data_IF_658376447224
#
_entry.id   IF_658376447224
#
_cell.length_a   1.000
_cell.length_b   1.000
_cell.length_c   1.000
_cell.angle_alpha   90.00
_cell.angle_beta   90.00
_cell.angle_gamma   90.00
#
_symmetry.space_group_name_H-M   'P 1'
#
loop_
_entity.id
_entity.type
_entity.pdbx_description
1 polymer ?
#
# COMPACT_ATOMS: atom_id res chain seq x y z
N UNK A 1 15.34 7.45 6.76
CA UNK A 1 16.30 6.36 6.49
C UNK A 1 17.04 6.18 4.95
N UNK A 2 18.24 6.09 4.77
CA UNK A 2 19.08 5.79 3.88
C UNK A 2 18.44 4.39 3.14
N UNK A 3 18.54 4.05 1.67
CA UNK A 3 17.89 2.57 1.33
C UNK A 3 18.81 1.48 1.10
N UNK A 4 20.29 2.57 0.65
CA UNK A 4 21.25 1.12 -0.11
C UNK A 4 21.08 0.19 1.23
N UNK A 5 21.75 -1.07 0.37
CA UNK A 5 21.65 -2.00 1.50
C UNK A 5 20.21 -2.64 2.20
N UNK A 6 19.25 -1.55 2.07
CA UNK A 6 18.05 -1.89 3.09
C UNK A 6 17.20 -3.33 2.26
N UNK A 7 16.28 -3.55 2.90
CA UNK A 7 15.36 -4.28 2.33
C UNK A 7 14.26 -4.37 2.70
N UNK A 8 13.07 -5.01 1.78
CA UNK A 8 11.65 -4.06 2.15
C UNK A 8 10.83 -5.42 1.42
N UNK A 9 9.75 -5.42 1.87
CA UNK A 9 8.35 -6.04 1.55
C UNK A 9 7.64 -5.08 0.99
N UNK A 10 7.05 -5.31 -0.30
CA UNK A 10 5.97 -4.83 -0.73
C UNK A 10 4.59 -5.45 -1.20
N UNK A 11 4.02 -5.34 -0.29
CA UNK A 11 2.54 -6.15 -0.39
C UNK A 11 1.71 -5.98 -1.96
N UNK A 12 0.85 -6.59 -2.70
CA UNK A 12 0.31 -6.09 -4.09
C UNK A 12 1.27 -5.79 -4.84
N UNK A 13 2.44 -6.14 -5.03
CA UNK A 13 3.31 -5.46 -5.63
C UNK A 13 3.63 -5.71 -7.47
N UNK A 14 3.11 -6.86 -8.06
CA UNK A 14 2.70 -7.36 -9.55
C UNK A 14 2.23 -6.18 -10.35
N UNK A 15 1.24 -5.11 -9.90
CA UNK A 15 0.86 -4.04 -10.79
C UNK A 15 0.79 -2.94 -9.87
N UNK A 16 0.55 -1.62 -10.10
CA UNK A 16 0.57 -0.41 -10.47
C UNK A 16 0.94 0.27 -9.26
N UNK A 17 0.23 0.58 -7.86
CA UNK A 17 0.84 1.41 -6.88
C UNK A 17 2.53 0.57 -6.25
N UNK A 18 1.79 -0.70 -6.12
CA UNK A 18 2.67 -1.82 -5.52
C UNK A 18 4.06 -1.83 -6.41
N UNK A 19 4.06 -1.80 -8.08
CA UNK A 19 4.74 -2.29 -8.76
C UNK A 19 5.64 -0.63 -8.69
N UNK A 20 4.84 0.08 -8.96
CA UNK A 20 6.24 1.58 -8.83
C UNK A 20 7.10 1.82 -7.54
N UNK A 21 6.10 1.56 -6.18
CA UNK A 21 6.63 1.84 -5.14
C UNK A 21 8.35 0.29 -5.08
N UNK A 22 7.98 -1.13 -5.62
CA UNK A 22 9.11 -1.86 -5.68
C UNK A 22 10.20 -1.59 -6.10
N UNK A 23 9.89 -1.14 -7.62
CA UNK A 23 11.13 -0.48 -8.06
C UNK A 23 11.49 0.91 -8.08
N UNK A 24 10.78 1.69 -7.63
CA UNK A 24 11.52 3.08 -6.46
C UNK A 24 12.36 2.65 -5.41
N UNK A 25 11.92 1.53 -5.08
CA UNK A 25 13.24 1.21 -3.99
C UNK A 25 14.26 0.80 -4.37
N UNK A 26 13.90 -0.35 -5.18
CA UNK A 26 15.03 -1.10 -5.96
C UNK A 26 16.16 -0.18 -6.49
N UNK A 27 15.57 0.89 -7.37
CA UNK A 27 16.51 2.23 -8.00
C UNK A 27 17.04 2.81 -6.88
N UNK A 28 17.23 2.80 -5.33
CA UNK A 28 17.64 3.52 -4.36
C UNK A 28 18.12 1.89 -3.70
N UNK A 29 19.09 1.16 -4.03
CA UNK A 29 19.40 0.21 -3.51
C UNK A 29 18.92 -0.89 -2.60
N UNK A 30 17.60 -0.87 -2.40
CA UNK A 30 17.09 -1.46 -1.64
C UNK A 30 16.50 -3.18 -2.27
N UNK A 31 17.00 -3.76 -1.68
CA UNK A 31 16.27 -5.20 -1.73
C UNK A 31 15.04 -5.56 -1.87
N UNK A 32 14.33 -6.19 -2.60
CA UNK A 32 12.63 -6.16 -2.57
C UNK A 32 12.13 -7.86 -2.24
N UNK A 33 10.91 -7.63 -1.58
CA UNK A 33 10.21 -8.81 -1.60
C UNK A 33 9.01 -8.51 -2.42
N UNK A 34 8.78 -8.89 -3.63
CA UNK A 34 7.90 -8.22 -4.38
C UNK A 34 6.72 -9.53 -4.24
N UNK A 35 5.26 -9.34 -2.98
CA UNK A 35 4.41 -9.96 -2.75
C UNK A 35 3.35 -10.55 -3.74
N UNK A 36 2.55 -11.30 -4.36
CA UNK A 36 1.51 -11.13 -4.99
C UNK A 36 0.27 -12.27 -4.29
N UNK A 37 -0.75 -11.87 -4.41
CA UNK A 37 -1.86 -13.24 -4.46
C UNK A 37 -2.18 -14.02 -6.02
N UNK A 38 -2.50 -13.18 -6.70
CA UNK A 38 -2.96 -13.53 -8.24
C UNK A 38 -2.05 -13.34 -8.96
N UNK A 39 -1.41 -12.24 -9.41
CA UNK A 39 -0.97 -11.22 -10.41
C UNK A 39 0.40 -11.91 -10.20
N UNK A 40 0.66 -13.56 -10.51
CA UNK A 40 1.75 -14.23 -10.45
C UNK A 40 2.81 -13.30 -11.50
N UNK A 41 2.69 -13.17 -13.01
CA UNK A 41 3.02 -12.79 -14.34
C UNK A 41 3.56 -11.14 -13.70
N UNK A 42 3.24 -10.46 -13.47
CA UNK A 42 3.39 -9.34 -13.32
C UNK A 42 4.11 -9.12 -11.98
N UNK A 43 4.03 -9.67 -11.02
CA UNK A 43 5.13 -10.08 -9.38
C UNK A 43 6.06 -10.42 -10.37
N UNK A 44 6.34 -11.68 -10.80
CA UNK A 44 7.87 -11.79 -11.52
C UNK A 44 8.20 -10.53 -12.56
N UNK A 45 7.39 -10.10 -13.27
CA UNK A 45 8.34 -9.44 -14.37
C UNK A 45 8.83 -8.13 -13.67
N UNK A 46 7.86 -7.53 -12.70
CA UNK A 46 8.44 -6.51 -11.62
C UNK A 46 9.75 -6.86 -10.69
N UNK A 47 9.65 -8.31 -10.24
CA UNK A 47 11.09 -8.43 -9.52
C UNK A 47 12.49 -9.02 -10.52
N UNK A 48 12.02 -9.31 -11.73
CA UNK A 48 13.09 -9.07 -13.16
C UNK A 48 13.46 -7.72 -13.45
N UNK A 49 12.60 -6.99 -13.16
CA UNK A 49 13.10 -5.25 -13.60
C UNK A 49 13.46 -4.30 -12.47
N UNK A 50 13.21 -4.97 -11.19
CA UNK A 50 13.65 -4.04 -9.23
C UNK A 50 15.37 -4.57 -9.22
N UNK A 51 15.43 -6.57 -10.13
CA UNK A 51 16.72 -7.16 -10.05
C UNK A 51 17.97 -6.09 -11.28
N UNK A 52 17.47 -5.20 -12.06
CA UNK A 52 18.43 -5.03 -12.97
C UNK A 52 18.40 -3.78 -12.51
N UNK A 53 18.18 -3.57 -11.21
CA UNK A 53 19.03 -2.04 -10.38
C UNK A 53 20.04 -2.83 -9.70
N UNK A 54 20.73 -3.88 -9.81
CA UNK A 54 21.88 -4.41 -9.01
C UNK A 54 21.13 -5.10 -7.61
N UNK A 55 20.26 -4.93 -7.13
CA UNK A 55 19.50 -5.45 -5.73
C UNK A 55 18.85 -6.66 -6.46
N UNK A 56 18.90 -7.55 -5.24
CA UNK A 56 18.15 -9.00 -4.88
C UNK A 56 16.82 -8.57 -4.42
N UNK A 57 15.86 -9.11 -5.80
CA UNK A 57 14.47 -9.31 -5.55
C UNK A 57 13.83 -10.28 -6.02
N UNK A 58 12.64 -10.64 -5.14
CA UNK A 58 12.48 -12.24 -5.51
C UNK A 58 10.87 -12.04 -5.26
N UNK A 59 10.06 -12.43 -6.49
CA UNK A 59 8.62 -12.64 -6.24
C UNK A 59 8.10 -14.08 -5.84
N UNK A 60 6.92 -13.56 -4.33
CA UNK A 60 6.64 -14.26 -3.28
C UNK A 60 4.89 -14.52 -3.47
N UNK A 61 4.44 -15.52 -3.50
CA UNK A 61 3.03 -15.73 -3.24
C UNK A 61 2.82 -15.68 -1.97
N UNK A 62 1.96 -15.08 -1.44
CA UNK A 62 1.26 -14.95 -0.05
C UNK A 62 -0.28 -13.76 -0.10
N UNK A 63 -1.25 -14.79 -0.10
CA UNK A 63 -1.96 -13.98 0.75
C UNK A 63 -2.35 -12.94 2.18
N UNK A 64 -2.24 -11.84 1.53
CA UNK A 64 -2.39 -11.17 3.25
C UNK A 64 -3.93 -11.29 4.32
N UNK A 65 -4.97 -11.49 3.69
CA UNK A 65 -5.93 -12.42 4.40
C UNK A 65 -5.82 -13.52 5.31
N UNK A 66 -4.17 -14.24 5.01
CA UNK A 66 -4.65 -15.21 5.99
C UNK A 66 -2.82 -15.01 6.47
N UNK A 67 -3.19 -15.81 8.19
CA UNK A 67 -1.85 -15.11 8.85
C UNK A 67 -0.48 -15.77 8.54
N UNK A 68 -0.78 -17.12 8.44
CA UNK A 68 0.21 -18.19 7.97
C UNK A 68 0.85 -17.64 6.65
N UNK A 69 0.30 -17.18 5.89
CA UNK A 69 0.93 -16.61 4.69
C UNK A 69 1.71 -15.39 4.79
N UNK A 70 1.27 -14.38 5.55
CA UNK A 70 2.14 -13.64 6.34
C UNK A 70 3.20 -13.61 6.93
N UNK A 71 2.99 -14.83 7.57
CA UNK A 71 4.37 -15.64 8.46
C UNK A 71 5.25 -15.82 7.13
N UNK A 72 5.04 -16.72 6.28
CA UNK A 72 6.08 -17.03 5.51
C UNK A 72 6.49 -16.29 4.49
N UNK A 73 5.91 -14.75 4.60
CA UNK A 73 6.33 -14.23 3.26
C UNK A 73 7.11 -13.25 4.55
N UNK A 74 7.31 -13.06 5.44
CA UNK A 74 8.08 -12.68 6.02
C UNK A 74 9.22 -13.43 6.65
N UNK A 75 8.95 -14.61 6.97
CA UNK A 75 10.00 -16.08 6.85
C UNK A 75 11.42 -16.11 5.51
N UNK A 76 10.33 -15.71 4.53
CA UNK A 76 10.82 -15.40 2.95
C UNK A 76 11.94 -14.57 2.58
N UNK A 77 11.36 -13.06 3.25
CA UNK A 77 12.73 -12.10 3.82
C UNK A 77 13.50 -12.44 4.08
N UNK A 78 13.25 -12.83 5.36
CA UNK A 78 14.67 -13.22 6.02
C UNK A 78 15.71 -14.43 5.09
N UNK A 79 15.10 -15.28 4.70
CA UNK A 79 15.54 -15.97 4.15
C UNK A 79 16.79 -15.82 2.98
N UNK A 80 15.88 -14.60 2.24
CA UNK A 80 16.10 -14.35 0.86
C UNK A 80 17.31 -13.52 0.95
N UNK A 81 16.70 -12.00 1.85
CA UNK A 81 17.52 -10.45 2.07
C UNK A 81 18.16 -10.89 3.06
N UNK A 82 18.01 -11.80 4.30
CA UNK A 82 18.58 -11.18 5.60
C UNK A 82 18.02 -10.33 6.62
N UNK A 83 17.90 -9.50 5.94
CA UNK A 83 17.05 -8.31 6.83
C UNK A 83 15.81 -8.16 6.62
N UNK A 84 14.96 -6.98 7.07
CA UNK A 84 13.59 -6.33 6.55
C UNK A 84 13.96 -4.88 7.49
N UNK A 85 13.67 -3.66 6.63
CA UNK A 85 13.77 -2.68 7.21
C UNK A 85 12.01 -1.61 7.02
N UNK A 86 11.87 -1.99 6.02
CA UNK A 86 10.66 -1.49 5.10
C UNK A 86 9.77 -2.51 4.71
N UNK A 87 8.45 -2.21 5.31
CA UNK A 87 6.95 -2.72 5.14
C UNK A 87 5.81 -2.00 4.29
N UNK A 88 5.79 -2.09 3.13
CA UNK A 88 4.68 -1.30 2.40
C UNK A 88 3.40 -2.18 2.12
N UNK A 89 2.60 -2.04 2.89
CA UNK A 89 1.05 -2.92 3.06
C UNK A 89 0.51 -1.87 1.87
N UNK A 90 0.65 -2.34 0.73
CA UNK A 90 -0.25 -1.85 -0.72
C UNK A 90 -1.45 -2.76 -1.00
N UNK A 91 -1.19 -4.00 -0.70
CA UNK A 91 -2.42 -5.13 -1.10
C UNK A 91 -3.52 -4.61 -0.39
N UNK A 92 -4.70 -4.96 -1.01
CA UNK A 92 -6.22 -3.94 -1.19
C UNK A 92 -6.77 -4.29 -2.27
N UNK A 93 -8.18 -4.58 -2.11
CA UNK A 93 -9.19 -4.64 -2.64
C UNK A 93 -10.84 -4.04 -2.51
N UNK A 94 -11.58 -4.07 -3.54
CA UNK A 94 -13.15 -3.23 -3.26
C UNK A 94 -13.76 -4.09 -4.32
N UNK A 95 -15.06 -3.52 -4.06
CA UNK A 95 -16.24 -4.26 -4.64
C UNK A 95 -16.79 -2.59 -5.30
N UNK A 96 -16.90 -2.64 -6.37
CA UNK A 96 -18.14 -1.61 -6.92
C UNK A 96 -19.44 -1.23 -6.95
N UNK A 97 -19.90 -0.49 -5.57
CA UNK A 97 -21.12 -0.57 -5.39
C UNK A 97 -21.61 0.75 -5.13
N UNK A 98 -22.09 1.64 -5.83
CA UNK A 98 -22.98 2.88 -5.83
C UNK A 98 -23.51 3.13 -4.05
N UNK A 99 -22.99 3.62 -3.12
CA UNK A 99 -23.19 4.22 -1.80
C UNK A 99 -24.51 4.61 -1.63
N UNK A 100 -25.62 4.94 -2.76
CA UNK A 100 -27.09 4.90 -2.25
C UNK A 100 -27.76 3.21 -2.47
N UNK A 101 -26.78 2.58 -2.90
CA UNK A 101 -27.75 1.17 -3.11
C UNK A 101 -27.46 0.06 -1.70
N UNK A 102 -27.65 0.72 -0.65
CA UNK A 102 -27.47 -0.36 0.57
C UNK A 102 -27.50 -1.75 0.38
N UNK A 103 -28.22 -2.21 -0.13
CA UNK A 103 -28.94 -3.45 -0.16
C UNK A 103 -28.21 -4.33 -1.00
N UNK A 104 -27.30 -3.94 -1.73
CA UNK A 104 -26.30 -4.75 -2.85
C UNK A 104 -25.18 -4.77 -1.71
N UNK A 105 -24.88 -4.40 -0.72
CA UNK A 105 -23.75 -4.37 -0.02
C UNK A 105 -24.06 -6.04 1.33
N UNK A 106 -23.33 -6.93 0.59
CA UNK A 106 -23.46 -8.30 1.50
C UNK A 106 -22.16 -8.43 2.57
N UNK A 107 -22.45 -9.58 3.37
CA UNK A 107 -21.76 -9.67 4.67
C UNK A 107 -20.34 -10.06 3.71
N UNK A 108 -20.30 -10.75 2.58
CA UNK A 108 -19.11 -11.68 1.61
C UNK A 108 -18.19 -10.13 1.47
N UNK A 109 -18.99 -8.84 1.35
CA UNK A 109 -18.35 -7.64 0.84
C UNK A 109 -17.68 -7.12 2.09
N UNK A 110 -18.05 -7.03 3.15
CA UNK A 110 -17.61 -6.53 4.02
C UNK A 110 -16.58 -7.88 4.81
N UNK A 111 -16.54 -8.96 4.89
CA UNK A 111 -15.83 -9.99 5.23
C UNK A 111 -14.42 -9.95 4.26
N UNK A 112 -14.74 -9.79 2.58
CA UNK A 112 -13.36 -9.64 1.98
C UNK A 112 -12.90 -8.50 2.08
N UNK A 113 -13.20 -7.32 2.49
CA UNK A 113 -12.54 -6.01 2.08
C UNK A 113 -11.97 -5.81 3.80
N UNK A 114 -12.69 -6.40 4.51
CA UNK A 114 -11.91 -6.07 5.80
C UNK A 114 -10.83 -7.24 6.29
N UNK A 115 -10.74 -8.13 5.96
CA UNK A 115 -10.19 -9.16 5.58
C UNK A 115 -8.55 -8.65 4.83
N UNK A 116 -8.49 -8.39 3.89
CA UNK A 116 -7.69 -7.94 2.44
C UNK A 116 -6.90 -6.29 3.42
N UNK A 117 -7.79 -5.59 3.75
CA UNK A 117 -7.89 -3.90 3.81
C UNK A 117 -7.15 -3.60 4.89
N UNK A 118 -7.51 -4.39 6.32
CA UNK A 118 -7.18 -3.98 7.64
C UNK A 118 -6.40 -4.91 8.01
N UNK A 119 -6.99 -6.33 8.36
CA UNK A 119 -6.77 -7.86 9.23
C UNK A 119 -5.17 -7.67 8.29
N UNK A 120 -5.45 -7.71 7.24
CA UNK A 120 -3.81 -8.17 6.56
C UNK A 120 -2.84 -7.16 6.85
N UNK A 121 -2.76 -5.96 6.51
CA UNK A 121 -1.89 -4.79 7.28
C UNK A 121 -1.31 -5.32 8.52
N UNK A 122 -2.16 -5.55 9.33
CA UNK A 122 -1.80 -5.73 10.76
C UNK A 122 -1.09 -7.32 11.12
N UNK A 123 -1.21 -8.32 10.16
CA UNK A 123 -0.98 -9.63 10.10
C UNK A 123 0.58 -9.52 9.90
N UNK A 124 0.91 -8.94 8.59
CA UNK A 124 1.70 -8.40 8.03
C UNK A 124 2.74 -7.91 8.80
N UNK A 125 2.20 -6.76 9.80
CA UNK A 125 2.83 -5.64 10.56
C UNK A 125 3.47 -6.93 11.93
N UNK A 126 2.62 -7.52 11.91
CA UNK A 126 2.24 -8.55 13.71
C UNK A 126 3.72 -9.33 13.05
N UNK A 127 3.70 -10.21 11.93
CA UNK A 127 4.78 -10.86 11.41
C UNK A 127 6.48 -10.27 11.43
N UNK A 128 6.57 -9.40 10.77
CA UNK A 128 7.05 -8.66 10.47
C UNK A 128 8.15 -7.80 11.42
N UNK A 129 7.16 -7.51 12.60
CA UNK A 129 8.15 -6.77 13.82
C UNK A 129 9.59 -7.63 14.64
N UNK A 130 9.51 -8.59 14.69
CA UNK A 130 10.35 -8.88 15.25
C UNK A 130 11.69 -8.97 14.40
N UNK A 131 11.52 -9.26 13.06
CA UNK A 131 12.44 -9.16 11.82
C UNK A 131 13.25 -7.36 11.74
N UNK A 132 12.13 -6.47 11.96
CA UNK A 132 12.41 -5.40 11.82
C UNK A 132 13.34 -4.65 12.94
N UNK A 133 13.07 -5.52 13.88
CA UNK A 133 13.48 -5.13 15.39
C UNK A 133 14.73 -5.62 15.15
N UNK A 134 15.05 -6.92 15.03
CA UNK A 134 16.45 -7.77 15.10
C UNK A 134 17.21 -6.85 13.57
N UNK A 135 16.60 -5.90 12.67
CA UNK A 135 17.55 -5.28 11.32
C UNK A 135 17.99 -4.03 12.01
N UNK A 136 17.58 -3.06 13.22
CA UNK A 136 18.00 -2.42 13.66
C UNK A 136 16.75 -1.46 14.07
N UNK A 137 15.68 -1.56 13.78
CA UNK A 137 14.80 -0.91 13.76
C UNK A 137 14.02 -0.69 12.32
N UNK A 138 12.97 -0.04 11.62
CA UNK A 138 12.55 0.59 10.35
C UNK A 138 11.35 0.88 10.23
N UNK A 139 10.44 0.64 8.96
CA UNK A 139 9.14 1.71 8.70
C UNK A 139 8.40 0.73 7.96
N UNK A 140 7.44 0.95 8.33
CA UNK A 140 5.57 0.33 8.14
C UNK A 140 4.92 1.37 7.24
N UNK A 141 4.99 1.39 5.77
CA UNK A 141 3.63 2.18 4.93
C UNK A 141 2.23 1.57 5.29
N UNK A 142 1.70 2.07 5.27
CA UNK A 142 0.22 1.77 4.90
C UNK A 142 -0.42 2.60 3.54
N UNK A 143 -0.98 1.69 2.56
CA UNK A 143 -1.55 2.34 1.96
C UNK A 143 -3.32 2.44 1.64
N UNK A 144 -3.36 3.80 2.61
CA UNK A 144 -4.76 3.77 2.66
C UNK A 144 -5.37 4.92 1.64
N UNK A 145 -6.20 5.44 1.63
CA UNK A 145 -7.12 5.80 0.85
C UNK A 145 -7.49 7.05 1.19
N UNK A 146 -8.36 8.75 0.53
CA UNK A 146 -8.91 9.67 0.63
C UNK A 146 -10.07 9.04 1.12
N UNK A 147 -10.71 7.82 0.41
CA UNK A 147 -11.92 7.32 0.89
C UNK A 147 -12.13 6.88 2.57
N UNK A 148 -11.11 6.97 3.45
CA UNK A 148 -11.18 6.72 4.63
C UNK A 148 -10.74 8.53 5.46
N UNK A 149 -10.83 9.36 4.96
CA UNK A 149 -10.80 10.61 5.32
C UNK A 149 -12.11 11.44 5.21
N UNK A 150 -12.44 10.85 4.00
CA UNK A 150 -14.25 11.27 2.95
C UNK A 150 -15.26 10.80 2.95
N UNK A 151 -14.84 9.62 3.30
CA UNK A 151 -16.07 8.41 2.94
C UNK A 151 -16.64 8.82 1.40
N UNK A 152 -15.73 9.02 0.40
CA UNK A 152 -16.37 8.81 -0.81
C UNK A 152 -15.18 7.87 -1.62
N UNK A 153 -15.71 6.67 -2.14
CA UNK A 153 -15.09 5.62 -2.60
C UNK A 153 -15.74 4.42 -3.48
N UNK A 154 -15.24 3.74 -3.75
CA UNK A 154 -15.49 2.44 -4.65
C UNK A 154 -16.84 1.84 -4.09
N UNK A 155 -17.14 1.52 -2.72
CA UNK A 155 -18.08 1.26 -1.88
C UNK A 155 -18.11 1.58 -0.41
N UNK A 156 -18.94 1.53 0.46
CA UNK A 156 -18.87 1.97 2.02
C UNK A 156 -17.83 0.91 2.62
N UNK A 157 -17.83 -0.41 2.91
CA UNK A 157 -17.15 -1.52 3.30
C UNK A 157 -15.67 -0.75 2.89
N UNK A 158 -15.65 -0.09 1.62
CA UNK A 158 -13.87 -0.04 1.57
C UNK A 158 -13.95 1.58 2.12
N UNK A 159 -14.56 2.48 2.42
CA UNK A 159 -14.10 3.76 2.72
C UNK A 159 -13.92 3.43 4.31
N UNK A 160 -14.90 2.61 4.93
CA UNK A 160 -14.91 2.15 6.36
C UNK A 160 -13.64 1.02 6.38
N UNK A 161 -13.24 0.67 5.76
CA UNK A 161 -11.81 -0.43 5.54
C UNK A 161 -10.71 0.75 5.98
N UNK A 162 -10.70 1.52 5.30
CA UNK A 162 -9.63 2.65 4.86
C UNK A 162 -9.67 3.21 5.82
N UNK A 163 -10.62 4.03 6.23
CA UNK A 163 -10.86 4.69 7.55
C UNK A 163 -10.07 3.96 9.01
N UNK A 164 -10.47 2.87 9.51
CA UNK A 164 -10.02 1.57 10.24
C UNK A 164 -8.57 1.64 10.01
N UNK A 165 -7.95 1.54 8.81
CA UNK A 165 -6.72 1.50 8.29
C UNK A 165 -5.84 2.46 8.80
N UNK A 166 -6.21 3.64 8.79
CA UNK A 166 -6.07 5.40 9.32
C UNK A 166 -5.93 4.96 10.73
N UNK A 167 -6.77 4.89 11.36
CA UNK A 167 -6.62 4.52 12.77
C UNK A 167 -5.62 3.52 13.69
N UNK A 168 -5.87 2.17 12.63
CA UNK A 168 -4.65 1.00 12.90
C UNK A 168 -3.15 1.72 12.86
N UNK A 169 -3.13 2.39 11.74
CA UNK A 169 -1.84 2.99 11.78
C UNK A 169 -1.21 3.69 12.78
N UNK A 170 -2.14 4.66 13.64
CA UNK A 170 -1.54 5.34 14.97
C UNK A 170 -1.27 4.34 15.63
N UNK A 171 -2.16 3.51 15.58
CA UNK A 171 -2.54 2.25 16.83
C UNK A 171 -0.73 1.55 17.03
N UNK A 172 -0.65 1.07 15.58
CA UNK A 172 0.72 0.36 15.58
C UNK A 172 1.97 1.24 15.93
N UNK A 173 1.96 3.06 15.60
CA UNK A 173 3.20 3.73 15.31
C UNK A 173 3.07 3.89 17.02
N UNK A 174 2.12 3.90 17.90
CA UNK A 174 2.05 3.71 19.03
C UNK A 174 3.19 3.01 19.82
N UNK A 175 2.40 1.85 19.40
CA UNK A 175 3.21 0.37 20.00
C UNK A 175 4.34 -0.28 19.69
N UNK A 176 4.88 0.27 18.48
CA UNK A 176 6.34 -0.28 18.02
C UNK A 176 7.08 0.73 18.01
N UNK A 177 6.83 2.28 18.20
CA UNK A 177 7.82 3.14 19.04
C UNK A 177 8.59 2.35 19.94
N UNK A 178 9.98 3.16 19.97
CA UNK A 178 10.57 3.95 19.11
C UNK A 178 11.61 3.64 18.38
N UNK A 179 11.50 1.97 18.22
CA UNK A 179 12.05 0.91 16.73
C UNK A 179 11.48 0.75 15.56
N UNK A 180 10.18 1.48 15.32
CA UNK A 180 9.44 1.15 14.30
C UNK A 180 8.35 1.78 14.23
N UNK A 181 9.04 3.37 12.87
CA UNK A 181 7.66 3.99 12.96
C UNK A 181 6.77 3.56 11.75
N UNK A 182 5.73 4.19 11.91
CA UNK A 182 4.12 3.49 11.71
C UNK A 182 3.52 4.82 10.69
N UNK A 183 3.57 4.90 9.46
CA UNK A 183 2.34 5.86 8.24
C UNK A 183 1.79 5.25 7.81
N UNK A 184 1.04 6.09 6.88
CA UNK A 184 -0.12 6.06 5.67
C UNK A 184 0.14 6.70 4.94
N UNK A 185 0.24 6.38 3.77
CA UNK A 185 -0.17 7.22 2.55
C UNK A 185 -1.42 7.34 2.13
N UNK A 186 -2.27 8.31 1.98
CA UNK A 186 -3.47 8.74 1.58
C UNK A 186 -4.19 8.80 -0.26
N UNK A 187 -4.12 7.93 -1.09
CA UNK A 187 -3.86 8.77 -2.29
C UNK A 187 -5.65 8.84 -2.51
N UNK A 188 -5.58 9.75 -3.69
CA UNK A 188 -6.95 10.56 -4.22
C UNK A 188 -7.22 8.86 -5.44
N UNK A 189 -7.91 9.50 -6.56
CA UNK A 189 -8.06 8.99 -7.56
C UNK A 189 -6.27 8.50 -8.31
N UNK A 190 -6.10 7.33 -8.60
CA UNK A 190 -5.33 7.02 -8.98
C UNK A 190 -5.31 6.61 -10.82
N UNK A 191 -4.67 6.96 -11.29
CA UNK A 191 -4.77 6.60 -12.75
C UNK A 191 -4.34 5.24 -13.57
N UNK A 192 -5.02 4.24 -13.93
CA UNK A 192 -4.68 2.92 -14.30
C UNK A 192 -5.75 2.16 -14.06
N UNK A 193 -5.06 0.55 -14.74
CA UNK A 193 -6.16 -0.49 -15.17
C UNK A 193 -7.02 -0.76 -13.81
N UNK A 194 -6.88 -0.70 -12.74
CA UNK A 194 -7.40 -1.24 -11.67
C UNK A 194 -8.90 -0.11 -11.39
N UNK A 195 -8.76 1.35 -11.64
CA UNK A 195 -9.73 1.92 -11.65
C UNK A 195 -10.34 1.62 -13.22
N UNK A 196 -9.87 1.48 -14.20
CA UNK A 196 -10.78 1.02 -15.37
C UNK A 196 -11.12 0.25 -15.22
N UNK A 197 -11.04 -0.90 -14.98
CA UNK A 197 -11.87 -2.05 -15.06
C UNK A 197 -12.59 -2.12 -13.83
N UNK A 198 -12.36 -1.47 -13.15
CA UNK A 198 -13.90 -1.24 -12.15
C UNK A 198 -15.06 -0.17 -12.33
N UNK A 199 -14.51 0.80 -13.01
CA UNK A 199 -15.37 2.03 -13.57
C UNK A 199 -15.71 1.93 -14.97
N UNK A 200 -15.12 0.90 -15.66
CA UNK A 200 -15.62 0.64 -17.04
C UNK A 200 -15.72 2.11 -18.12
N UNK A 201 -16.94 2.28 -18.43
CA UNK A 201 -17.46 3.64 -19.38
C UNK A 201 -17.11 5.02 -18.83
N UNK A 202 -17.49 4.68 -16.98
CA UNK A 202 -17.29 5.68 -16.54
C UNK A 202 -16.22 6.17 -16.41
N UNK A 203 -15.14 5.29 -16.48
CA UNK A 203 -13.78 5.84 -16.39
C UNK A 203 -13.21 7.36 -16.72
N UNK A 204 -13.32 7.24 -17.68
CA UNK A 204 -12.90 9.17 -18.28
C UNK A 204 -13.77 9.99 -17.97
N UNK A 205 -14.74 10.19 -18.01
CA UNK A 205 -15.41 11.11 -17.08
C UNK A 205 -15.67 10.99 -15.72
N UNK A 206 -15.22 10.24 -15.35
CA UNK A 206 -15.11 10.97 -13.78
C UNK A 206 -13.37 11.44 -13.39
N UNK A 207 -12.31 10.45 -14.35
CA UNK A 207 -11.02 10.99 -14.25
C UNK A 207 -11.26 12.42 -14.36
N UNK A 208 -11.74 13.11 -15.60
CA UNK A 208 -12.26 14.36 -16.17
C UNK A 208 -12.39 15.33 -14.39
N UNK A 209 -13.33 14.78 -13.69
CA UNK A 209 -14.23 15.54 -12.75
C UNK A 209 -13.29 15.47 -11.92
N UNK A 210 -12.40 14.56 -11.72
CA UNK A 210 -11.34 14.48 -10.41
C UNK A 210 -10.39 15.66 -10.80
N UNK A 211 -9.78 15.05 -12.04
CA UNK A 211 -9.14 16.72 -12.03
C UNK A 211 -9.01 18.19 -12.22
N UNK A 212 -10.78 18.44 -12.89
CA UNK A 212 -11.28 19.18 -12.62
C UNK A 212 -11.29 20.34 -10.98
N UNK A 213 -11.21 19.06 -10.16
CA UNK A 213 -11.84 19.26 -9.04
C UNK A 213 -10.60 19.53 -8.20
N UNK A 214 -9.32 19.21 -8.38
CA UNK A 214 -7.87 18.74 -7.46
C UNK A 214 -7.07 20.30 -8.10
N UNK A 215 -6.89 20.73 -6.86
CA UNK A 215 -5.89 22.15 -7.26
C UNK A 215 -5.29 22.24 -8.00
N UNK A 216 -4.23 21.17 -8.48
CA UNK A 216 -3.20 21.01 -8.87
C UNK A 216 -3.29 20.19 -10.62
N UNK A 217 -4.85 20.47 -10.60
CA UNK A 217 -5.62 19.87 -11.89
C UNK A 217 -5.40 18.62 -12.32
N UNK A 218 -4.91 17.25 -11.55
CA UNK A 218 -4.20 16.20 -12.02
C UNK A 218 -4.50 15.60 -10.98
N UNK A 219 -4.95 14.17 -11.78
CA UNK A 219 -5.03 13.12 -10.62
C UNK A 219 -3.57 12.17 -10.38
N UNK A 220 -3.38 11.27 -9.34
CA UNK A 220 -2.69 10.74 -9.52
C UNK A 220 -1.90 9.43 -10.53
N UNK A 221 -0.51 9.48 -10.43
CA UNK A 221 -0.34 7.98 -11.18
C UNK A 221 0.21 7.32 -9.86
N UNK A 222 0.54 6.29 -10.54
CA UNK A 222 1.46 4.34 -9.77
C UNK A 222 2.72 5.37 -9.05
N UNK A 223 3.26 6.34 -10.05
CA UNK A 223 4.82 6.95 -9.71
C UNK A 223 4.29 7.97 -8.22
N UNK A 224 3.75 8.56 -8.45
CA UNK A 224 3.13 9.98 -7.84
C UNK A 224 2.91 9.26 -6.12
N UNK A 225 2.04 8.78 -6.11
CA UNK A 225 1.82 7.29 -5.29
C UNK A 225 3.29 6.77 -4.27
N UNK A 226 3.82 6.43 -5.32
CA UNK A 226 5.36 5.48 -4.80
C UNK A 226 6.48 6.80 -4.66
N UNK A 227 6.14 7.98 -4.75
CA UNK A 227 7.28 8.98 -4.42
C UNK A 227 6.53 9.81 -3.22
N UNK A 228 5.12 9.41 -2.77
CA UNK A 228 4.58 9.78 -1.35
C UNK A 228 5.26 8.77 -0.87
N UNK A 229 5.13 7.43 -0.86
CA UNK A 229 6.02 6.43 0.09
C UNK A 229 7.02 6.55 0.34
N UNK A 230 8.17 6.76 -0.56
CA UNK A 230 9.11 6.84 -0.13
C UNK A 230 9.81 8.25 0.76
N UNK A 231 9.00 9.44 0.62
CA UNK A 231 9.15 10.63 0.83
C UNK A 231 9.10 10.00 2.43
N UNK A 232 7.88 9.58 3.28
CA UNK A 232 8.05 9.00 4.78
C UNK A 232 9.13 8.40 5.30
N UNK A 233 9.33 6.90 4.09
CA UNK A 233 10.80 6.61 4.21
C UNK A 233 12.09 6.64 4.78
N UNK A 234 11.97 7.96 3.46
CA UNK A 234 13.38 8.15 3.36
C UNK A 234 13.68 9.83 3.92
N UNK A 235 12.75 10.22 4.76
CA UNK A 235 12.21 11.94 5.31
C UNK A 235 12.64 11.88 6.77
N UNK A 236 12.22 12.43 7.20
CA UNK A 236 11.99 12.73 9.02
C UNK A 236 12.24 11.57 9.44
N UNK A 237 12.96 11.12 10.38
CA UNK A 237 12.74 10.19 11.31
C UNK A 237 12.04 11.05 12.44
N UNK A 238 11.16 12.18 12.89
CA UNK A 238 10.53 12.10 13.57
C UNK A 238 9.10 11.96 13.52
N UNK A 239 8.31 11.66 12.04
CA UNK A 239 7.33 11.40 11.31
C UNK A 239 6.83 9.99 11.65
N UNK A 240 5.61 9.67 12.25
CA UNK A 240 5.19 8.60 12.91
C UNK A 240 3.89 8.59 13.18
N UNK A 241 2.82 7.78 12.83
CA UNK A 241 1.13 7.77 13.32
C UNK A 241 0.74 8.84 12.46
N UNK A 242 1.14 9.38 11.13
CA UNK A 242 0.23 10.25 10.30
C UNK A 242 -0.18 9.27 9.27
N UNK A 243 -1.51 10.34 8.33
CA UNK A 243 -1.95 9.75 7.07
C UNK A 243 -1.16 11.17 6.21
N UNK A 244 -0.45 10.75 5.30
CA UNK A 244 -0.42 11.43 4.05
C UNK A 244 -1.25 11.37 3.19
N UNK A 245 -2.07 12.86 2.75
CA UNK A 245 -2.92 12.90 1.56
C UNK A 245 -2.00 12.92 0.36
N UNK A 246 -2.25 11.98 -0.32
CA UNK A 246 -1.75 12.15 -2.27
C UNK A 246 -2.58 12.28 -3.54
N UNK A 247 -3.52 13.53 -3.55
CA UNK A 247 -4.53 13.85 -4.27
C UNK A 247 -4.29 14.84 -5.24
N UNK A 248 -3.66 15.45 -5.23
CA UNK A 248 -3.38 16.67 -6.01
C UNK A 248 -4.10 17.93 -5.65
N UNK A 249 -4.71 18.18 -4.39
CA UNK A 249 -5.20 19.31 -3.50
C UNK A 249 -6.99 19.16 -4.13
N UNK A 250 -7.27 17.89 -3.63
CA UNK A 250 -8.91 17.88 -4.12
C UNK A 250 -10.07 17.74 -3.04
N UNK A 251 -9.07 17.63 -1.54
CA UNK A 251 -9.29 17.82 -0.68
C UNK A 251 -9.91 19.34 -0.14
N UNK A 252 -9.02 20.31 -0.55
CA UNK A 252 -8.67 21.84 -0.43
C UNK A 252 -9.56 22.39 -1.87
N UNK A 253 -9.85 21.25 -2.65
CA UNK A 253 -10.26 22.36 -3.75
C UNK A 253 -11.94 22.55 -3.95
N UNK A 254 -12.26 23.51 -4.48
CA UNK A 254 -13.42 24.01 -4.23
C UNK A 254 -14.49 23.34 -5.43
#
# INVERSE_FOLDING_TARGET
MELKHKAAIVTGAGTGVGRATALALAERGCSVIVNYSRSREGAEATAREAAAFGVKAVAFQADVADDGACRALVAAAERELGRLDVLVNNAGTTRFIPHADLERVGDDDWNQIFAVNLKGPFQCARAARPLLERSGGGMIVNVSSVAGLVATGSSIPYCASKAALNNLTIALARVLAPRIRVNAVAPGFIAGEWLAQGLGAAYEPIKQAMEARAALHRVCTPQDVAAAILSLVTGSDLVTGHVLPCEGGMLIGS
#
